data_IF_702657539383
#
_entry.id   IF_702657539383
#
_cell.length_a   1.000
_cell.length_b   1.000
_cell.length_c   1.000
_cell.angle_alpha   90.00
_cell.angle_beta   90.00
_cell.angle_gamma   90.00
#
_symmetry.space_group_name_H-M   'P 1'
#
loop_
_entity.id
_entity.type
_entity.pdbx_description
1 polymer ?
#
# COMPACT_ATOMS: atom_id res chain seq x y z
N UNK A 1 -4.92 -1.01 -45.79
CA UNK A 1 -5.91 -1.80 -44.81
C UNK A 1 -6.42 -0.86 -43.85
N UNK A 2 -7.66 -0.30 -44.08
CA UNK A 2 -8.33 -0.07 -43.22
C UNK A 2 -8.85 -0.41 -41.94
N UNK A 3 -8.58 -0.53 -40.59
CA UNK A 3 -8.80 -1.06 -39.59
C UNK A 3 -10.14 -1.20 -38.81
N UNK A 4 -11.40 -0.40 -39.31
CA UNK A 4 -12.42 0.35 -39.06
C UNK A 4 -13.59 -1.09 -39.54
N UNK A 5 -13.35 -2.02 -39.25
CA UNK A 5 -14.28 -2.95 -39.18
C UNK A 5 -14.30 -3.69 -37.84
N UNK A 6 -14.47 -3.32 -36.64
CA UNK A 6 -14.48 -3.83 -35.50
C UNK A 6 -14.18 -5.37 -36.18
N UNK A 7 -13.77 -6.42 -35.96
CA UNK A 7 -13.06 -8.00 -36.08
C UNK A 7 -13.57 -8.58 -35.37
N UNK A 8 -15.56 -8.71 -35.04
CA UNK A 8 -15.91 -9.23 -33.96
C UNK A 8 -15.39 -10.77 -33.34
N UNK A 9 -14.53 -11.52 -34.87
CA UNK A 9 -13.86 -12.81 -34.32
C UNK A 9 -12.77 -12.68 -33.66
N UNK A 10 -11.87 -11.33 -34.21
CA UNK A 10 -10.68 -10.90 -33.69
C UNK A 10 -10.76 -10.72 -32.04
N UNK A 11 -11.57 -9.81 -31.93
CA UNK A 11 -12.18 -9.89 -30.34
C UNK A 11 -12.45 -10.91 -29.15
N UNK A 12 -13.62 -11.52 -29.69
CA UNK A 12 -13.85 -12.68 -29.38
C UNK A 12 -12.89 -13.87 -29.01
N UNK A 13 -11.46 -14.08 -30.18
CA UNK A 13 -10.50 -14.72 -30.05
C UNK A 13 -9.43 -14.23 -29.10
N UNK A 14 -9.04 -12.97 -28.96
CA UNK A 14 -8.83 -12.25 -27.85
C UNK A 14 -8.94 -12.32 -26.69
N UNK A 15 -10.58 -12.53 -26.42
CA UNK A 15 -11.21 -12.71 -24.95
C UNK A 15 -11.07 -14.03 -24.51
N UNK A 16 -11.33 -14.76 -25.75
CA UNK A 16 -11.24 -16.56 -25.11
C UNK A 16 -10.02 -16.76 -25.17
N UNK A 17 -8.04 -16.27 -25.52
CA UNK A 17 -7.15 -16.46 -25.42
C UNK A 17 -6.95 -15.73 -23.90
N UNK A 18 -7.23 -14.66 -23.73
CA UNK A 18 -6.43 -13.98 -22.78
C UNK A 18 -7.19 -14.27 -20.99
N UNK A 19 -8.23 -15.81 -21.55
CA UNK A 19 -8.78 -15.82 -20.31
C UNK A 19 -8.14 -17.16 -19.76
N UNK A 20 -7.13 -17.93 -20.56
CA UNK A 20 -6.22 -18.38 -20.39
C UNK A 20 -5.28 -18.38 -20.25
N UNK A 21 -4.43 -18.98 -18.79
CA UNK A 21 -2.90 -18.33 -18.41
C UNK A 21 -2.06 -18.71 -19.40
N UNK A 22 -1.06 -17.70 -19.74
CA UNK A 22 -0.33 -18.27 -21.08
C UNK A 22 0.93 -19.32 -19.97
N UNK A 23 1.05 -19.21 -19.35
CA UNK A 23 2.15 -20.33 -18.55
C UNK A 23 1.75 -21.80 -18.57
N UNK A 24 0.43 -21.87 -19.05
CA UNK A 24 -0.40 -23.00 -19.49
C UNK A 24 -0.76 -23.46 -21.22
N UNK A 25 -0.31 -22.66 -21.53
CA UNK A 25 0.21 -22.47 -23.46
C UNK A 25 1.78 -23.25 -23.71
N UNK A 26 2.27 -24.20 -23.99
CA UNK A 26 3.12 -24.89 -24.49
C UNK A 26 3.65 -24.09 -25.69
N UNK A 27 5.32 -23.62 -25.30
CA UNK A 27 6.09 -22.49 -26.16
C UNK A 27 6.19 -22.83 -27.61
N UNK A 28 5.56 -23.60 -28.53
CA UNK A 28 5.42 -23.57 -30.11
C UNK A 28 3.52 -23.44 -30.37
N UNK A 29 2.62 -23.14 -29.48
CA UNK A 29 1.54 -23.29 -29.78
C UNK A 29 1.42 -21.63 -30.53
N UNK A 30 1.92 -20.57 -29.99
CA UNK A 30 1.81 -19.23 -29.54
C UNK A 30 2.99 -18.71 -30.41
N UNK A 31 3.08 -18.26 -31.87
CA UNK A 31 3.97 -17.49 -32.05
C UNK A 31 4.74 -16.29 -31.87
N UNK A 32 5.61 -15.41 -31.88
CA UNK A 32 6.04 -14.05 -31.51
C UNK A 32 4.85 -13.33 -32.10
N UNK A 33 4.79 -13.28 -33.17
CA UNK A 33 3.60 -12.50 -34.21
C UNK A 33 2.03 -12.70 -33.00
N UNK A 34 1.72 -13.56 -32.86
CA UNK A 34 0.41 -14.44 -32.69
C UNK A 34 0.24 -13.50 -31.16
N UNK A 35 1.47 -13.76 -30.31
CA UNK A 35 1.49 -12.96 -28.82
C UNK A 35 1.71 -11.52 -29.24
N UNK A 36 2.31 -11.11 -29.95
CA UNK A 36 2.61 -9.44 -30.05
C UNK A 36 1.35 -9.09 -30.69
N UNK A 37 0.25 -10.03 -31.55
CA UNK A 37 -1.01 -9.58 -31.39
C UNK A 37 -2.18 -9.45 -30.14
N UNK A 38 -1.62 -10.31 -29.32
CA UNK A 38 -2.58 -10.46 -28.67
C UNK A 38 -2.15 -9.55 -27.02
N UNK A 39 -1.07 -9.19 -26.69
CA UNK A 39 -0.37 -8.45 -26.55
C UNK A 39 -0.89 -6.59 -26.31
N UNK A 40 -1.19 -6.68 -27.84
CA UNK A 40 -0.97 -4.92 -28.23
C UNK A 40 -2.67 -5.22 -28.08
N UNK A 41 -3.52 -5.66 -28.24
CA UNK A 41 -5.13 -5.89 -27.91
C UNK A 41 -5.69 -5.57 -26.70
N UNK A 42 -4.69 -6.45 -26.24
CA UNK A 42 -5.00 -5.80 -24.38
C UNK A 42 -4.14 -5.04 -23.51
N UNK A 43 -3.28 -4.51 -23.98
CA UNK A 43 -2.50 -3.24 -23.65
C UNK A 43 -3.33 -2.48 -23.52
N UNK A 44 -3.39 -1.53 -22.36
CA UNK A 44 -4.21 -0.03 -22.34
C UNK A 44 -5.90 -0.36 -22.66
N UNK A 45 -6.52 -1.88 -23.16
CA UNK A 45 -7.67 -1.86 -23.30
C UNK A 45 -8.31 -2.39 -21.44
N UNK A 46 -9.64 -2.04 -21.33
CA UNK A 46 -10.42 -2.84 -20.39
C UNK A 46 -11.03 -4.44 -20.37
N UNK A 47 -10.22 -5.16 -21.00
CA UNK A 47 -9.84 -6.46 -21.51
C UNK A 47 -9.23 -7.41 -20.50
N UNK A 48 -9.90 -8.00 -19.55
CA UNK A 48 -9.48 -8.67 -18.44
C UNK A 48 -8.14 -9.52 -19.08
N UNK A 49 -7.19 -9.74 -18.94
CA UNK A 49 -6.36 -10.79 -18.77
C UNK A 49 -5.50 -11.40 -17.55
N UNK A 50 -5.84 -12.78 -17.59
CA UNK A 50 -5.79 -13.75 -16.49
C UNK A 50 -4.16 -13.62 -15.93
N UNK A 51 -3.59 -13.45 -17.13
CA UNK A 51 -2.26 -13.56 -16.48
C UNK A 51 -1.09 -12.70 -16.12
N UNK A 52 -0.72 -12.87 -14.73
CA UNK A 52 0.27 -11.49 -14.39
C UNK A 52 1.55 -11.20 -15.08
N UNK A 53 1.88 -10.00 -15.51
CA UNK A 53 2.66 -9.31 -15.73
C UNK A 53 4.15 -9.77 -16.20
N UNK A 54 4.76 -10.81 -14.79
CA UNK A 54 5.99 -11.33 -14.64
C UNK A 54 5.89 -12.57 -15.62
N UNK A 55 4.68 -13.11 -15.62
CA UNK A 55 4.38 -14.43 -16.45
C UNK A 55 4.39 -14.28 -17.97
N UNK A 56 3.94 -12.76 -18.29
CA UNK A 56 3.92 -12.16 -19.80
C UNK A 56 5.43 -12.07 -19.70
N UNK A 57 6.24 -11.19 -19.58
CA UNK A 57 7.43 -11.67 -19.29
C UNK A 57 8.57 -12.80 -19.90
N UNK A 58 8.17 -13.93 -18.75
CA UNK A 58 8.39 -14.78 -18.47
C UNK A 58 8.41 -15.81 -20.10
N UNK A 59 7.12 -15.84 -20.54
CA UNK A 59 6.38 -16.25 -21.44
C UNK A 59 7.23 -15.81 -22.68
N UNK A 60 7.13 -14.72 -22.78
CA UNK A 60 7.96 -13.72 -24.17
C UNK A 60 9.38 -13.81 -23.60
N UNK A 61 10.38 -14.13 -22.97
CA UNK A 61 11.42 -14.16 -22.59
C UNK A 61 11.78 -15.63 -23.38
N UNK A 62 10.99 -16.55 -22.49
CA UNK A 62 11.10 -18.09 -23.10
C UNK A 62 11.45 -18.52 -24.84
N UNK A 63 10.12 -17.62 -25.14
CA UNK A 63 9.43 -17.56 -26.80
C UNK A 63 10.95 -17.40 -27.31
N UNK A 64 11.16 -16.18 -27.07
CA UNK A 64 12.30 -15.17 -28.15
C UNK A 64 13.16 -15.97 -27.83
N UNK A 65 14.01 -16.75 -26.63
CA UNK A 65 14.80 -17.49 -26.23
C UNK A 65 15.05 -18.80 -27.32
N UNK A 66 13.94 -19.35 -27.26
CA UNK A 66 13.42 -20.70 -28.52
C UNK A 66 14.19 -19.91 -29.92
N UNK A 67 13.63 -18.72 -30.08
CA UNK A 67 13.74 -18.60 -31.50
C UNK A 67 15.15 -18.43 -32.40
N UNK A 68 15.93 -17.99 -31.09
CA UNK A 68 17.66 -17.76 -30.90
C UNK A 68 18.48 -19.22 -30.96
N UNK A 69 18.28 -20.38 -29.85
CA UNK A 69 18.36 -21.37 -29.95
C UNK A 69 17.60 -22.74 -28.60
N UNK A 70 18.10 -24.13 -29.00
CA UNK A 70 17.54 -24.70 -27.79
C UNK A 70 18.12 -24.42 -26.69
N UNK A 71 19.97 -24.06 -26.58
CA UNK A 71 20.19 -24.04 -24.94
C UNK A 71 20.22 -22.70 -24.71
N UNK A 72 19.63 -21.57 -25.46
CA UNK A 72 19.27 -20.04 -24.95
C UNK A 72 17.48 -20.78 -24.52
N UNK A 73 16.66 -21.61 -25.10
CA UNK A 73 15.71 -21.68 -24.58
C UNK A 73 15.60 -22.07 -23.11
N UNK A 74 16.44 -23.59 -22.88
CA UNK A 74 16.54 -24.22 -21.90
C UNK A 74 17.60 -22.90 -20.38
N UNK A 75 17.80 -22.60 -21.08
CA UNK A 75 18.93 -21.51 -20.02
C UNK A 75 17.64 -20.36 -19.60
N UNK A 76 17.16 -19.58 -20.58
CA UNK A 76 16.01 -18.93 -20.48
C UNK A 76 14.88 -19.07 -19.59
N UNK A 77 14.82 -20.38 -19.26
CA UNK A 77 13.57 -21.28 -18.37
C UNK A 77 13.83 -21.22 -17.39
N UNK A 78 15.73 -21.83 -17.10
CA UNK A 78 16.16 -21.99 -15.74
C UNK A 78 15.97 -21.09 -14.78
N UNK A 79 16.45 -20.02 -15.62
CA UNK A 79 16.51 -18.85 -14.56
C UNK A 79 15.09 -18.20 -14.52
N UNK A 80 14.16 -17.86 -15.29
CA UNK A 80 12.80 -17.66 -15.20
C UNK A 80 11.77 -18.45 -14.59
N UNK A 81 11.59 -19.00 -13.02
CA UNK A 81 10.88 -19.78 -12.49
C UNK A 81 9.19 -19.19 -12.53
N UNK A 82 8.71 -20.13 -12.72
CA UNK A 82 6.75 -19.50 -12.92
C UNK A 82 6.53 -18.53 -11.59
N UNK A 83 5.78 -18.40 -11.19
CA UNK A 83 5.34 -17.27 -9.58
C UNK A 83 5.15 -18.75 -8.57
N UNK A 84 4.40 -19.84 -8.88
CA UNK A 84 4.47 -20.66 -7.68
C UNK A 84 5.93 -21.22 -7.06
N UNK A 85 6.48 -21.88 -8.56
CA UNK A 85 8.16 -21.43 -7.82
C UNK A 85 8.97 -20.47 -7.36
N UNK A 86 8.28 -19.64 -7.49
CA UNK A 86 9.20 -17.89 -6.57
C UNK A 86 8.54 -18.04 -5.62
N UNK A 87 7.53 -17.94 -4.77
CA UNK A 87 6.85 -18.50 -3.67
C UNK A 87 7.70 -19.25 -3.03
N UNK A 88 7.76 -20.80 -3.95
CA UNK A 88 8.29 -21.86 -2.78
C UNK A 88 9.24 -21.41 -2.49
N UNK A 89 10.50 -21.35 -3.41
CA UNK A 89 11.70 -20.69 -3.16
C UNK A 89 11.91 -19.66 -2.05
N UNK A 90 11.39 -18.80 -2.53
CA UNK A 90 11.02 -17.47 -0.52
C UNK A 90 11.14 -17.82 0.33
N UNK A 91 9.66 -18.94 0.58
CA UNK A 91 9.61 -19.66 1.57
C UNK A 91 11.44 -20.49 2.44
N UNK A 92 11.56 -20.77 1.50
CA UNK A 92 13.08 -21.95 1.82
C UNK A 92 14.10 -20.85 1.77
N UNK A 93 14.41 -19.54 1.51
CA UNK A 93 15.06 -18.70 1.35
C UNK A 93 16.73 -19.19 0.27
N UNK A 94 16.11 -19.72 -0.77
CA UNK A 94 17.00 -19.83 -1.77
C UNK A 94 17.14 -19.47 -3.21
N UNK A 95 16.16 -17.53 -3.01
CA UNK A 95 16.28 -16.96 -3.94
C UNK A 95 17.94 -16.36 -3.95
N UNK A 96 18.70 -16.30 -3.42
CA UNK A 96 20.01 -16.11 -2.86
C UNK A 96 21.60 -16.95 -3.59
N UNK A 97 21.02 -18.46 -4.18
CA UNK A 97 21.51 -19.13 -4.42
C UNK A 97 21.32 -19.02 -6.06
N UNK A 98 20.62 -18.45 -6.48
CA UNK A 98 20.30 -18.47 -8.19
C UNK A 98 21.39 -17.34 -8.51
N UNK A 99 21.87 -16.56 -7.73
CA UNK A 99 23.06 -15.66 -8.16
C UNK A 99 24.35 -16.54 -8.88
N UNK A 100 24.65 -17.58 -7.94
CA UNK A 100 25.89 -18.45 -7.99
C UNK A 100 25.91 -18.97 -9.43
N UNK A 101 25.14 -19.68 -10.12
CA UNK A 101 25.16 -20.39 -11.36
C UNK A 101 25.03 -19.64 -12.60
N UNK A 102 25.10 -17.81 -12.61
CA UNK A 102 24.54 -17.11 -13.87
C UNK A 102 25.81 -17.70 -15.10
N UNK A 103 25.40 -18.67 -16.02
CA UNK A 103 25.76 -18.93 -16.88
C UNK A 103 25.92 -17.83 -17.87
N UNK A 104 26.84 -16.77 -18.35
CA UNK A 104 26.61 -16.03 -18.91
C UNK A 104 26.30 -16.68 -20.35
N UNK A 105 24.93 -15.99 -20.62
CA UNK A 105 24.38 -16.70 -21.65
C UNK A 105 25.24 -16.10 -22.94
N UNK A 106 25.95 -16.31 -23.83
CA UNK A 106 26.83 -15.84 -24.83
C UNK A 106 25.18 -15.22 -26.35
N UNK A 107 24.70 -15.67 -25.79
CA UNK A 107 23.45 -14.74 -27.10
C UNK A 107 22.29 -14.22 -25.97
N UNK A 108 22.82 -13.40 -24.90
CA UNK A 108 21.81 -12.71 -24.35
C UNK A 108 20.94 -11.51 -25.21
N UNK A 109 22.26 -11.16 -26.09
CA UNK A 109 21.81 -9.53 -27.14
C UNK A 109 20.86 -10.23 -28.13
N UNK A 110 20.98 -11.34 -28.73
CA UNK A 110 19.82 -12.33 -29.35
C UNK A 110 18.78 -12.63 -28.77
N UNK A 111 18.40 -12.73 -27.96
CA UNK A 111 17.64 -12.92 -27.16
C UNK A 111 16.82 -11.57 -27.16
N UNK A 112 17.74 -10.41 -26.30
CA UNK A 112 17.15 -9.12 -26.24
C UNK A 112 16.45 -8.46 -27.28
N UNK A 113 17.44 -8.99 -28.83
CA UNK A 113 16.50 -8.67 -30.00
C UNK A 113 15.56 -9.07 -30.48
N UNK A 114 15.20 -10.32 -30.26
CA UNK A 114 14.06 -10.63 -30.33
C UNK A 114 12.70 -10.45 -29.47
N UNK A 115 12.92 -10.38 -28.18
CA UNK A 115 12.35 -9.63 -27.25
C UNK A 115 11.58 -8.13 -27.29
N UNK A 116 12.91 -7.27 -27.79
CA UNK A 116 12.62 -5.99 -27.87
C UNK A 116 11.10 -5.43 -28.08
N UNK A 117 10.99 -5.95 -29.33
CA UNK A 117 9.06 -5.34 -29.65
C UNK A 117 7.88 -6.14 -28.60
N UNK A 118 8.22 -7.44 -27.83
CA UNK A 118 7.22 -7.49 -26.71
C UNK A 118 7.61 -7.21 -25.79
N UNK A 119 8.79 -6.35 -25.24
CA UNK A 119 8.76 -5.48 -24.14
C UNK A 119 8.23 -4.07 -23.99
N UNK A 120 7.49 -3.59 -25.19
CA UNK A 120 7.10 -2.31 -25.31
C UNK A 120 5.37 -2.79 -24.64
N UNK A 121 4.37 -3.82 -24.71
CA UNK A 121 3.82 -4.55 -24.51
C UNK A 121 3.58 -5.06 -22.92
N UNK A 122 4.80 -4.44 -21.61
CA UNK A 122 4.57 -5.19 -20.38
C UNK A 122 4.94 -4.27 -19.45
N UNK A 123 3.91 -4.02 -18.28
CA UNK A 123 4.16 -3.09 -17.67
C UNK A 123 4.76 -3.59 -16.58
N UNK A 124 6.38 -3.21 -17.01
CA UNK A 124 7.19 -3.72 -15.50
C UNK A 124 7.05 -3.37 -14.37
N UNK A 125 6.06 -2.10 -14.01
CA UNK A 125 5.26 -1.39 -12.81
C UNK A 125 4.70 -2.39 -12.06
N UNK A 126 4.21 -3.53 -12.60
CA UNK A 126 3.50 -3.97 -12.34
C UNK A 126 4.14 -5.51 -11.46
N UNK A 127 5.37 -5.13 -11.95
CA UNK A 127 6.15 -7.06 -11.22
C UNK A 127 6.56 -6.07 -9.99
N UNK A 128 6.80 -7.57 -8.99
CA UNK A 128 7.39 -7.35 -7.88
C UNK A 128 8.90 -6.90 -7.59
N UNK A 129 9.00 -5.88 -7.01
CA UNK A 129 10.38 -5.44 -7.27
C UNK A 129 11.51 -6.85 -6.63
N UNK A 130 11.28 -7.37 -6.04
CA UNK A 130 12.23 -8.43 -5.59
C UNK A 130 12.56 -9.00 -7.28
N UNK A 131 11.62 -9.81 -7.72
CA UNK A 131 11.43 -10.22 -9.40
C UNK A 131 12.43 -9.90 -9.79
N UNK A 132 11.92 -8.63 -10.07
CA UNK A 132 12.81 -7.22 -11.08
C UNK A 132 14.25 -7.44 -10.96
N UNK A 133 14.69 -7.23 -9.42
CA UNK A 133 16.50 -6.78 -9.06
C UNK A 133 16.73 -8.18 -9.02
N UNK A 134 16.55 -9.02 -8.76
CA UNK A 134 17.05 -10.83 -8.46
C UNK A 134 16.58 -11.44 -9.66
N UNK A 135 16.16 -11.56 -10.26
CA UNK A 135 15.65 -12.19 -11.41
C UNK A 135 15.45 -11.80 -12.88
N UNK A 136 14.67 -10.54 -12.97
CA UNK A 136 14.89 -10.26 -14.64
C UNK A 136 15.88 -8.85 -14.94
N UNK A 137 16.53 -7.85 -13.78
CA UNK A 137 17.53 -7.06 -14.62
C UNK A 137 18.79 -7.96 -15.15
N UNK A 138 19.05 -9.08 -13.53
CA UNK A 138 20.20 -9.38 -13.88
C UNK A 138 20.35 -10.29 -14.92
N UNK A 139 19.27 -10.65 -15.98
CA UNK A 139 19.53 -11.30 -17.22
C UNK A 139 20.22 -10.70 -18.34
N UNK A 140 19.95 -9.37 -18.21
CA UNK A 140 20.51 -8.41 -19.27
C UNK A 140 19.36 -8.47 -20.66
N UNK A 141 18.26 -8.97 -20.48
CA UNK A 141 17.64 -9.20 -22.04
C UNK A 141 16.39 -8.23 -21.87
N UNK A 142 16.23 -7.21 -21.00
CA UNK A 142 15.57 -5.50 -20.69
C UNK A 142 16.34 -4.78 -20.95
N UNK A 143 15.83 -4.13 -22.25
CA UNK A 143 15.99 -2.73 -22.16
C UNK A 143 16.43 -2.05 -20.63
N UNK A 144 17.25 -1.22 -20.97
CA UNK A 144 18.14 -0.47 -19.34
C UNK A 144 17.16 0.76 -18.83
N UNK A 145 16.80 1.38 -19.79
CA UNK A 145 15.57 2.25 -20.30
C UNK A 145 14.46 2.12 -18.93
N UNK A 146 13.78 1.12 -19.50
CA UNK A 146 12.48 -0.10 -19.18
C UNK A 146 12.91 -0.66 -17.49
N UNK A 147 14.39 -1.08 -17.21
CA UNK A 147 14.47 -0.93 -15.50
C UNK A 147 14.38 0.62 -15.08
N UNK A 148 15.04 1.01 -15.64
CA UNK A 148 15.68 1.88 -14.63
C UNK A 148 14.33 3.02 -14.49
N UNK A 149 13.11 3.11 -15.31
CA UNK A 149 11.74 3.41 -15.45
C UNK A 149 11.16 3.12 -14.40
N UNK A 150 10.80 1.87 -14.09
CA UNK A 150 10.97 0.95 -12.75
C UNK A 150 10.89 2.19 -11.66
N UNK A 151 12.58 1.97 -11.59
CA UNK A 151 13.28 2.49 -10.47
C UNK A 151 12.85 3.85 -9.99
N UNK A 152 12.41 4.19 -10.97
CA UNK A 152 12.22 6.24 -10.94
C UNK A 152 10.58 5.93 -10.67
N UNK A 153 10.02 5.37 -11.08
CA UNK A 153 8.30 5.31 -10.46
C UNK A 153 8.46 4.75 -8.87
N UNK A 154 9.28 3.95 -8.83
CA UNK A 154 9.14 3.14 -7.81
C UNK A 154 9.50 3.99 -6.38
N UNK A 155 11.05 4.85 -6.56
CA UNK A 155 11.07 5.96 -6.32
C UNK A 155 9.86 7.25 -5.52
N UNK A 156 9.81 7.43 -6.67
CA UNK A 156 8.77 8.33 -6.78
C UNK A 156 7.31 8.06 -5.76
N UNK A 157 6.96 6.93 -5.75
CA UNK A 157 5.85 6.08 -5.28
C UNK A 157 6.30 6.41 -3.75
N UNK A 158 7.40 5.75 -3.67
CA UNK A 158 7.78 5.68 -1.92
C UNK A 158 8.56 7.00 -0.83
N UNK A 159 8.75 8.14 -1.57
CA UNK A 159 9.07 9.07 -1.47
C UNK A 159 7.60 10.05 -0.98
N UNK A 160 6.82 9.51 -1.92
CA UNK A 160 5.45 10.64 -1.53
C UNK A 160 4.99 10.34 0.15
N UNK A 161 5.53 9.17 1.09
CA UNK A 161 5.03 9.06 2.33
C UNK A 161 6.57 9.24 3.44
N UNK A 162 7.63 9.22 2.54
CA UNK A 162 8.97 9.92 3.48
C UNK A 162 8.94 11.34 3.90
N UNK A 163 9.04 11.35 5.39
CA UNK A 163 9.49 12.83 5.87
C UNK A 163 11.05 12.99 5.66
N UNK A 164 11.32 13.77 4.80
CA UNK A 164 13.18 14.30 5.08
C UNK A 164 14.01 14.69 5.99
N UNK A 165 12.94 14.31 7.54
CA UNK A 165 13.58 14.40 8.95
C UNK A 165 13.48 13.45 9.33
N UNK A 166 15.45 13.54 9.61
CA UNK A 166 16.26 12.48 10.46
C UNK A 166 15.70 12.34 12.05
N UNK A 167 15.38 10.99 12.08
CA UNK A 167 14.64 10.43 13.35
C UNK A 167 12.98 10.25 13.53
N UNK A 168 12.39 10.27 14.40
CA UNK A 168 10.66 9.81 14.57
C UNK A 168 10.02 11.58 14.64
N UNK A 169 9.39 12.08 13.65
CA UNK A 169 9.30 13.32 13.09
C UNK A 169 8.17 13.00 14.51
N UNK A 170 8.29 14.68 15.25
CA UNK A 170 7.24 14.98 16.22
C UNK A 170 6.38 16.14 15.37
N UNK A 171 5.47 16.06 15.58
CA UNK A 171 4.31 16.55 14.51
C UNK A 171 3.85 17.45 15.81
N UNK A 172 4.11 18.85 15.89
CA UNK A 172 3.22 19.91 16.31
C UNK A 172 2.23 20.51 15.65
N UNK A 173 0.83 20.18 16.57
CA UNK A 173 -0.17 20.66 15.62
C UNK A 173 -0.39 22.14 15.62
N UNK A 174 -0.65 22.68 14.56
CA UNK A 174 -1.02 23.68 14.51
C UNK A 174 -2.94 24.23 15.14
N UNK A 175 -2.73 25.47 15.35
CA UNK A 175 -3.95 26.28 15.30
C UNK A 175 -5.55 25.88 15.12
N UNK A 176 -5.14 25.43 13.70
CA UNK A 176 -6.29 25.33 12.62
C UNK A 176 -6.46 23.94 12.44
N UNK A 177 -5.92 22.60 13.36
CA UNK A 177 -5.65 21.19 13.42
C UNK A 177 -6.42 20.89 14.97
N UNK A 178 -6.69 21.68 15.65
CA UNK A 178 -7.18 21.48 17.31
C UNK A 178 -8.61 22.07 17.16
N UNK A 179 -9.21 21.69 16.19
CA UNK A 179 -11.04 21.90 15.96
C UNK A 179 -11.84 20.80 16.14
N UNK A 180 -12.57 20.72 17.20
CA UNK A 180 -13.99 19.84 17.48
C UNK A 180 -14.83 19.35 16.54
N UNK A 181 -14.69 18.15 15.73
CA UNK A 181 -15.70 17.76 15.03
C UNK A 181 -17.20 17.48 15.48
N UNK A 182 -18.07 18.53 14.62
CA UNK A 182 -19.24 18.63 15.50
C UNK A 182 -19.81 17.50 14.73
N UNK A 183 -20.06 16.73 14.10
CA UNK A 183 -20.49 15.30 13.07
C UNK A 183 -20.22 14.35 14.42
N UNK A 184 -19.13 14.45 15.21
CA UNK A 184 -19.44 13.46 16.09
C UNK A 184 -19.03 13.81 17.66
N UNK A 185 -19.39 14.72 17.88
CA UNK A 185 -19.85 15.80 19.19
C UNK A 185 -21.48 14.93 19.93
N UNK A 186 -21.28 14.45 20.77
CA UNK A 186 -22.51 14.18 21.51
C UNK A 186 -23.53 15.44 21.77
N UNK A 187 -24.72 14.92 21.59
CA UNK A 187 -26.13 15.92 21.97
C UNK A 187 -26.07 16.30 23.18
N UNK A 188 -25.26 16.48 24.18
CA UNK A 188 -25.47 17.29 25.34
C UNK A 188 -24.25 18.25 25.66
N UNK A 189 -23.29 17.87 24.50
CA UNK A 189 -22.08 19.22 24.69
C UNK A 189 -22.37 20.05 23.42
N UNK A 190 -21.79 21.31 24.11
CA UNK A 190 -21.83 22.41 23.28
C UNK A 190 -20.46 22.68 22.59
N UNK A 191 -19.97 22.80 21.28
CA UNK A 191 -18.93 23.58 20.86
C UNK A 191 -18.85 25.20 21.23
N UNK A 192 -17.35 25.70 21.06
CA UNK A 192 -17.63 27.61 21.10
C UNK A 192 -16.41 27.80 20.79
N UNK A 193 -15.82 28.90 20.91
CA UNK A 193 -14.84 29.20 20.40
C UNK A 193 -14.30 28.77 18.97
N UNK A 194 -14.99 29.07 18.25
CA UNK A 194 -14.49 28.67 16.74
C UNK A 194 -14.07 27.14 16.85
N UNK A 195 -14.46 26.42 17.36
CA UNK A 195 -14.35 24.73 17.46
C UNK A 195 -13.70 24.31 18.59
N UNK A 196 -12.86 25.32 19.65
CA UNK A 196 -11.85 24.97 20.11
C UNK A 196 -12.25 24.30 21.85
N UNK A 197 -13.74 24.88 22.54
CA UNK A 197 -13.83 24.76 23.38
C UNK A 197 -14.71 24.00 23.34
N UNK A 198 -15.04 23.02 24.20
CA UNK A 198 -16.30 21.63 24.84
C UNK A 198 -16.77 22.15 25.99
N UNK A 199 -17.71 22.33 25.92
CA UNK A 199 -18.90 22.54 27.15
C UNK A 199 -19.90 21.39 27.19
N UNK A 200 -19.91 20.94 28.38
CA UNK A 200 -21.00 20.35 29.03
C UNK A 200 -22.78 20.86 29.54
N UNK A 201 -23.63 20.08 28.60
CA UNK A 201 -24.62 21.55 28.91
C UNK A 201 -25.37 21.17 31.15
N UNK A 202 -25.54 22.38 31.47
CA UNK A 202 -26.36 21.61 32.45
C UNK A 202 -27.03 20.40 33.19
N UNK A 203 -27.80 19.54 32.35
CA UNK A 203 -28.62 18.75 31.96
C UNK A 203 -27.83 17.50 31.97
N UNK A 204 -26.57 17.47 31.54
CA UNK A 204 -25.36 16.36 31.13
C UNK A 204 -25.44 15.49 32.09
N UNK A 205 -26.43 14.74 32.64
CA UNK A 205 -26.31 13.76 33.69
C UNK A 205 -25.39 12.34 33.22
N UNK A 206 -25.12 12.23 32.37
CA UNK A 206 -24.55 10.86 31.26
C UNK A 206 -22.66 11.82 30.94
N UNK A 207 -22.10 10.80 31.39
CA UNK A 207 -20.59 10.98 30.40
C UNK A 207 -21.33 11.04 28.80
N UNK A 208 -20.26 11.76 28.23
CA UNK A 208 -20.73 12.24 26.43
C UNK A 208 -19.47 12.62 26.21
N UNK A 209 -19.10 12.68 24.79
CA UNK A 209 -17.80 12.93 24.22
C UNK A 209 -17.63 13.42 22.95
N UNK A 210 -16.62 14.63 22.85
CA UNK A 210 -16.13 14.98 21.70
C UNK A 210 -14.74 14.66 21.07
N UNK A 211 -14.34 14.47 19.72
CA UNK A 211 -13.24 14.62 19.37
C UNK A 211 -12.70 15.10 18.57
N UNK A 212 -11.96 15.62 17.95
CA UNK A 212 -11.19 16.82 17.51
C UNK A 212 -11.04 15.71 15.81
N UNK A 213 -11.24 17.10 15.08
CA UNK A 213 -11.33 16.25 13.58
C UNK A 213 -9.62 16.06 13.08
N UNK A 214 -9.19 15.36 13.27
CA UNK A 214 -7.90 14.53 13.47
C UNK A 214 -7.19 13.14 13.66
N UNK A 215 -6.52 12.76 12.69
CA UNK A 215 -5.95 11.06 12.73
C UNK A 215 -5.02 11.22 13.33
N UNK A 216 -4.79 10.55 14.42
CA UNK A 216 -3.67 10.35 14.58
C UNK A 216 -3.00 8.55 13.98
N UNK A 217 -2.37 8.91 12.39
CA UNK A 217 -1.96 8.48 11.64
C UNK A 217 -0.11 8.05 11.81
N UNK A 218 0.16 6.69 11.10
CA UNK A 218 1.72 6.11 11.11
C UNK A 218 2.33 6.58 12.44
N UNK A 219 3.41 5.91 12.31
CA UNK A 219 4.26 5.87 12.86
C UNK A 219 5.15 7.01 13.95
N UNK A 220 4.42 8.21 13.70
CA UNK A 220 4.79 10.07 14.34
C UNK A 220 4.91 9.75 15.91
N UNK A 221 5.31 10.82 16.36
CA UNK A 221 4.88 11.38 17.86
C UNK A 221 3.94 12.42 17.53
N UNK A 222 2.73 12.51 18.42
CA UNK A 222 1.74 13.84 18.51
C UNK A 222 2.10 14.19 19.86
N UNK A 223 2.11 15.69 19.67
CA UNK A 223 1.92 16.67 20.83
C UNK A 223 0.75 17.63 21.03
N UNK A 224 0.28 17.73 21.66
CA UNK A 224 -1.09 18.70 22.10
C UNK A 224 -1.11 19.06 23.56
N UNK A 225 -1.63 19.94 23.73
CA UNK A 225 -2.21 20.93 25.02
C UNK A 225 -3.73 20.41 25.33
N UNK A 226 -4.13 20.43 26.29
CA UNK A 226 -5.29 20.45 26.75
C UNK A 226 -5.47 21.63 27.88
N UNK A 227 -6.24 22.18 28.22
CA UNK A 227 -6.70 23.34 28.86
C UNK A 227 -7.85 22.98 29.90
N UNK A 228 -7.75 23.05 31.28
CA UNK A 228 -9.06 23.17 32.02
C UNK A 228 -9.48 24.35 32.20
N UNK A 229 -10.57 25.01 31.22
CA UNK A 229 -10.70 26.43 31.69
C UNK A 229 -11.22 26.49 32.88
N UNK A 230 -12.81 25.68 33.15
CA UNK A 230 -13.67 25.14 34.44
C UNK A 230 -13.81 23.74 34.45
N UNK A 231 -12.95 23.50 35.99
CA UNK A 231 -13.11 21.68 36.24
C UNK A 231 -14.50 21.48 36.56
N UNK A 232 -14.92 20.23 36.39
CA UNK A 232 -16.56 19.55 36.46
C UNK A 232 -15.93 18.06 37.52
N UNK A 233 -16.63 17.50 38.18
CA UNK A 233 -16.45 16.78 39.01
C UNK A 233 -16.14 15.26 37.91
N UNK A 234 -16.28 15.35 36.73
CA UNK A 234 -15.88 14.24 36.07
C UNK A 234 -15.78 14.48 34.64
N UNK A 235 -14.75 14.93 34.66
CA UNK A 235 -14.10 15.31 33.34
C UNK A 235 -12.75 13.94 32.63
N UNK A 236 -12.71 14.08 31.58
CA UNK A 236 -11.64 12.68 31.25
C UNK A 236 -11.26 13.30 29.61
N UNK A 237 -10.09 13.28 29.63
CA UNK A 237 -9.32 13.78 28.21
C UNK A 237 -8.38 12.62 28.05
N UNK A 238 -8.32 12.40 26.59
CA UNK A 238 -7.22 11.47 26.29
C UNK A 238 -7.16 10.98 24.54
N UNK A 239 -7.31 9.77 24.24
CA UNK A 239 -7.28 9.19 22.84
C UNK A 239 -8.29 8.31 22.35
N UNK A 240 -9.07 8.82 21.48
CA UNK A 240 -9.98 7.25 21.05
C UNK A 240 -9.46 6.78 19.86
N UNK A 241 -10.25 5.69 19.42
CA UNK A 241 -9.73 5.31 17.62
C UNK A 241 -10.92 5.96 17.01
N UNK A 242 -11.00 6.20 15.75
CA UNK A 242 -11.70 6.61 14.75
C UNK A 242 -13.37 5.51 14.51
N UNK A 243 -12.73 4.30 14.70
CA UNK A 243 -12.97 2.91 14.35
C UNK A 243 -14.17 2.57 15.74
N UNK A 244 -15.80 2.02 16.07
CA UNK A 244 -16.56 1.41 16.95
C UNK A 244 -15.81 2.02 18.18
N UNK A 245 -15.87 3.50 18.58
CA UNK A 245 -16.25 4.00 19.50
C UNK A 245 -17.69 4.71 19.57
N UNK A 246 -18.14 4.32 21.05
CA UNK A 246 -19.30 5.17 21.47
C UNK A 246 -19.05 6.40 21.94
N UNK A 247 -19.70 7.67 21.38
CA UNK A 247 -19.51 8.59 22.16
C UNK A 247 -20.40 9.37 23.16
N UNK A 248 -21.65 8.38 23.46
CA UNK A 248 -22.63 8.44 24.57
C UNK A 248 -22.55 8.13 25.42
N UNK A 249 -20.87 6.95 25.30
CA UNK A 249 -20.83 6.38 26.39
C UNK A 249 -19.71 6.68 27.47
N UNK A 250 -19.15 5.93 28.58
CA UNK A 250 -17.97 6.33 28.96
C UNK A 250 -16.70 6.21 28.03
N UNK A 251 -15.73 6.87 27.91
CA UNK A 251 -14.94 6.56 27.01
C UNK A 251 -14.00 5.32 27.79
N UNK A 252 -13.67 5.86 28.80
CA UNK A 252 -12.61 4.68 29.81
C UNK A 252 -13.01 3.01 29.89
N UNK A 253 -14.81 3.15 29.19
CA UNK A 253 -15.04 1.61 29.62
C UNK A 253 -14.71 0.75 28.77
N UNK A 254 -14.49 1.63 27.04
CA UNK A 254 -14.43 1.00 25.84
C UNK A 254 -12.88 0.81 25.72
N UNK A 255 -12.76 -0.28 25.06
CA UNK A 255 -11.30 -0.75 24.82
C UNK A 255 -10.40 0.24 23.71
N UNK A 256 -11.66 0.87 22.81
CA UNK A 256 -11.42 1.84 21.91
C UNK A 256 -11.15 3.70 22.47
N UNK A 257 -11.35 3.58 23.78
CA UNK A 257 -10.68 4.85 24.61
C UNK A 257 -9.81 4.90 25.90
N UNK A 258 -8.97 5.99 25.66
CA UNK A 258 -8.05 5.98 26.89
C UNK A 258 -8.33 6.90 27.63
N UNK A 259 -8.52 7.18 28.22
CA UNK A 259 -8.50 8.39 29.52
C UNK A 259 -7.69 8.75 30.33
N UNK A 260 -7.59 10.19 30.77
CA UNK A 260 -7.58 10.55 32.38
C UNK A 260 -8.50 11.33 32.98
N UNK A 261 -8.79 11.09 34.22
CA UNK A 261 -9.44 11.83 35.08
C UNK A 261 -9.78 13.06 35.47
N UNK A 262 -10.76 14.19 36.03
CA UNK A 262 -10.11 14.86 36.81
C UNK A 262 -9.51 14.62 38.26
N UNK A 263 -9.66 13.73 38.48
CA UNK A 263 -9.25 13.32 39.81
C UNK A 263 -7.51 12.72 39.69
N UNK A 264 -7.31 12.70 38.62
CA UNK A 264 -5.50 12.06 37.81
C UNK A 264 -5.58 11.07 37.98
N UNK A 265 -6.67 9.66 37.89
CA UNK A 265 -6.66 8.16 37.54
C UNK A 265 -6.65 8.27 36.12
N UNK A 266 -6.42 7.15 35.54
CA UNK A 266 -6.33 6.87 33.92
C UNK A 266 -7.28 5.80 34.16
N UNK A 267 -7.81 5.46 32.71
CA UNK A 267 -8.80 4.33 32.70
C UNK A 267 -8.95 3.83 31.15
N UNK A 268 -8.72 2.49 30.95
CA UNK A 268 -9.31 1.63 29.64
C UNK A 268 -9.86 0.67 29.71
N UNK A 269 -10.68 0.40 28.82
CA UNK A 269 -11.19 -1.50 29.02
C UNK A 269 -12.21 -1.05 30.17
N UNK A 270 -12.71 0.14 31.15
CA UNK A 270 -13.18 -0.15 32.57
C UNK A 270 -11.97 -0.11 33.51
N UNK A 271 -10.84 -0.71 33.22
CA UNK A 271 -9.90 -1.03 34.37
C UNK A 271 -9.06 0.65 34.56
N UNK A 272 -8.97 0.88 36.17
CA UNK A 272 -8.34 1.98 36.87
C UNK A 272 -6.72 2.13 36.97
N UNK A 273 -6.43 2.73 37.24
CA UNK A 273 -5.28 3.11 37.52
C UNK A 273 -5.01 4.69 38.04
N UNK A 274 -4.89 4.20 39.70
CA UNK A 274 -5.62 5.37 40.60
C UNK A 274 -4.31 6.34 40.95
N UNK A 275 -4.42 7.54 40.74
CA UNK A 275 -2.86 8.05 41.57
C UNK A 275 -2.02 7.86 39.86
N UNK A 276 -2.35 7.93 39.15
CA UNK A 276 -1.55 8.23 37.77
C UNK A 276 -0.78 9.49 36.99
N UNK A 277 -2.08 10.83 37.60
CA UNK A 277 -1.11 11.77 37.57
C UNK A 277 -2.10 13.00 38.82
N UNK A 278 -1.33 14.27 39.05
CA UNK A 278 -1.93 14.75 40.04
C UNK A 278 -3.27 15.32 39.56
N UNK A 279 -4.33 15.81 40.18
CA UNK A 279 -5.72 16.01 39.61
C UNK A 279 -5.94 17.28 39.14
N UNK A 280 -7.09 17.41 38.63
CA UNK A 280 -6.86 18.33 36.72
C UNK A 280 -8.09 19.96 37.75
N UNK A 281 -7.38 21.04 37.66
CA UNK A 281 -7.95 22.28 38.70
C UNK A 281 -8.11 23.32 36.86
N UNK A 282 -8.87 24.07 37.73
CA UNK A 282 -8.96 25.38 36.98
C UNK A 282 -7.56 26.39 36.51
N UNK A 283 -7.51 26.49 35.32
CA UNK A 283 -6.49 27.16 34.52
C UNK A 283 -5.39 25.66 34.17
N UNK A 284 -5.62 24.28 34.52
CA UNK A 284 -4.47 23.75 34.22
C UNK A 284 -4.40 23.79 32.98
N UNK A 285 -3.30 23.66 32.26
CA UNK A 285 -2.73 22.67 31.16
C UNK A 285 -2.00 21.92 31.29
N UNK A 286 -2.88 20.93 30.51
CA UNK A 286 -1.74 19.33 30.27
C UNK A 286 -1.70 18.75 28.83
N UNK A 287 -0.36 18.09 29.03
CA UNK A 287 0.59 18.03 27.88
C UNK A 287 0.58 16.43 27.91
N UNK A 288 -0.10 16.00 26.68
CA UNK A 288 0.42 14.53 25.62
C UNK A 288 1.29 14.30 24.54
N UNK A 289 1.45 13.77 24.73
CA UNK A 289 2.74 13.18 23.64
C UNK A 289 2.82 11.63 23.53
#
# INVERSE_FOLDING_TARGET
MSLTEDNIFLDLLIKAISAIPLNTIEFDRLSIEGLKCLLSYTHDKEIPFVTPEYEVFRYSAILAAKQVSNDAYHTIMKQLPTLEQSEQMEQLSHLNSLQVEKKLIADNQKVASELEHLVEFINFKRIEGRILVNIIEPLEITPNEVILDVYRHNTLSINSDSNDIRGIPIYRLNDSDLVFDESVCSSKLTIEDGGKVVQASANCVKHQSARINMLLENKRIFEWDVIVEKNCRFIYIGVCSSENFNYEGFAGSQPTGWVVGSCGSCCNSGVWTNNYCPSLKDGKKLRFT
#
